data_IF_024680305135
#
_entry.id   IF_024680305135
#
_cell.length_a   1.000
_cell.length_b   1.000
_cell.length_c   1.000
_cell.angle_alpha   90.00
_cell.angle_beta   90.00
_cell.angle_gamma   90.00
#
_symmetry.space_group_name_H-M   'P 1'
#
loop_
_entity.id
_entity.type
_entity.pdbx_description
1 polymer ?
#
# COMPACT_ATOMS: atom_id res chain seq x y z
N UNK A 1 -28.29 -77.41 -65.48
CA UNK A 1 -28.17 -77.52 -64.42
C UNK A 1 -26.78 -76.23 -63.39
N UNK A 2 -26.56 -75.22 -64.45
CA UNK A 2 -25.30 -74.07 -63.72
C UNK A 2 -26.16 -72.37 -63.32
N UNK A 3 -27.68 -72.56 -64.09
CA UNK A 3 -28.06 -71.26 -63.52
C UNK A 3 -28.69 -71.19 -62.43
N UNK A 4 -29.31 -72.61 -61.60
CA UNK A 4 -29.72 -72.53 -60.27
C UNK A 4 -28.77 -71.67 -59.66
N UNK A 5 -27.50 -72.68 -59.24
CA UNK A 5 -26.45 -72.20 -58.32
C UNK A 5 -25.67 -70.73 -57.95
N UNK A 6 -26.02 -70.17 -59.71
CA UNK A 6 -25.55 -68.75 -59.64
C UNK A 6 -26.51 -67.87 -58.69
N UNK A 7 -28.05 -68.00 -58.90
CA UNK A 7 -29.19 -67.14 -57.85
C UNK A 7 -28.56 -67.53 -56.52
N UNK A 8 -28.65 -68.61 -56.04
CA UNK A 8 -28.35 -69.06 -54.66
C UNK A 8 -27.13 -67.79 -53.77
N UNK A 9 -26.12 -67.92 -54.96
CA UNK A 9 -25.22 -67.74 -54.16
C UNK A 9 -25.26 -65.74 -54.16
N UNK A 10 -25.40 -65.36 -55.17
CA UNK A 10 -26.12 -63.89 -54.95
C UNK A 10 -27.50 -63.89 -54.07
N UNK A 11 -28.04 -64.37 -53.88
CA UNK A 11 -29.31 -64.54 -52.16
C UNK A 11 -28.02 -64.34 -50.95
N UNK A 12 -27.43 -65.05 -50.63
CA UNK A 12 -26.75 -65.53 -50.04
C UNK A 12 -25.59 -63.87 -49.84
N UNK A 13 -25.26 -63.66 -50.53
CA UNK A 13 -23.62 -62.33 -50.40
C UNK A 13 -24.87 -61.57 -50.50
N UNK A 14 -26.18 -61.10 -50.80
CA UNK A 14 -27.33 -59.51 -50.17
C UNK A 14 -27.30 -60.08 -49.03
N UNK A 15 -27.89 -61.47 -48.37
CA UNK A 15 -28.01 -61.32 -46.70
C UNK A 15 -26.72 -61.29 -46.14
N UNK A 16 -25.47 -61.15 -46.18
CA UNK A 16 -24.24 -60.81 -45.76
C UNK A 16 -24.33 -59.86 -45.50
N UNK A 17 -24.21 -59.09 -46.47
CA UNK A 17 -24.26 -57.26 -46.69
C UNK A 17 -25.44 -56.61 -46.19
N UNK A 18 -26.22 -56.90 -46.26
CA UNK A 18 -27.49 -56.64 -45.03
C UNK A 18 -27.09 -56.72 -43.36
N UNK A 19 -26.81 -58.04 -43.38
CA UNK A 19 -26.58 -58.15 -42.18
C UNK A 19 -24.94 -57.82 -41.23
N UNK A 20 -24.43 -57.39 -42.35
CA UNK A 20 -23.12 -56.32 -42.10
C UNK A 20 -23.36 -54.80 -41.84
N UNK A 21 -24.69 -54.41 -42.86
CA UNK A 21 -24.85 -53.22 -42.17
C UNK A 21 -25.83 -52.98 -40.89
N UNK A 22 -26.47 -54.02 -40.82
CA UNK A 22 -26.98 -53.87 -39.58
C UNK A 22 -25.80 -54.00 -38.07
N UNK A 23 -24.98 -54.97 -38.37
CA UNK A 23 -24.29 -54.99 -37.51
C UNK A 23 -23.34 -53.53 -37.29
N UNK A 24 -22.62 -52.87 -38.50
CA UNK A 24 -22.08 -52.04 -38.92
C UNK A 24 -22.58 -50.70 -38.00
N UNK A 25 -24.36 -50.42 -38.37
CA UNK A 25 -25.48 -49.63 -37.63
C UNK A 25 -25.08 -49.63 -35.99
N UNK A 26 -25.34 -51.14 -35.68
CA UNK A 26 -25.70 -51.06 -34.19
C UNK A 26 -23.89 -51.01 -33.51
N UNK A 27 -22.97 -51.16 -34.38
CA UNK A 27 -21.91 -50.61 -33.84
C UNK A 27 -21.33 -49.39 -33.71
N UNK A 28 -22.06 -48.77 -34.69
CA UNK A 28 -21.90 -46.54 -34.45
C UNK A 28 -23.07 -46.82 -33.56
N UNK A 29 -24.29 -47.22 -33.48
CA UNK A 29 -25.30 -46.94 -32.24
C UNK A 29 -24.34 -46.85 -30.75
N UNK A 30 -23.83 -47.92 -30.82
CA UNK A 30 -22.88 -48.51 -29.52
C UNK A 30 -21.91 -47.67 -29.52
N UNK A 31 -21.12 -46.98 -30.50
CA UNK A 31 -20.47 -45.94 -30.43
C UNK A 31 -20.68 -44.49 -29.86
N UNK A 32 -21.53 -44.26 -30.09
CA UNK A 32 -22.31 -42.99 -30.25
C UNK A 32 -23.08 -43.08 -28.61
N UNK A 33 -23.25 -44.31 -27.91
CA UNK A 33 -23.74 -44.26 -26.82
C UNK A 33 -23.00 -44.07 -25.73
N UNK A 34 -22.01 -45.09 -26.18
CA UNK A 34 -20.57 -44.50 -24.99
C UNK A 34 -19.99 -43.37 -25.56
N UNK A 35 -19.79 -42.69 -26.55
CA UNK A 35 -19.34 -41.40 -26.41
C UNK A 35 -20.21 -40.51 -25.74
N UNK A 36 -21.25 -40.93 -25.82
CA UNK A 36 -22.15 -39.89 -25.07
C UNK A 36 -22.14 -40.33 -23.42
N UNK A 37 -22.48 -41.18 -22.92
CA UNK A 37 -22.55 -41.54 -21.47
C UNK A 37 -20.53 -40.86 -21.18
N UNK A 38 -19.94 -41.08 -21.91
CA UNK A 38 -18.67 -40.52 -21.28
C UNK A 38 -18.23 -38.86 -21.37
N UNK A 39 -18.91 -38.59 -22.32
CA UNK A 39 -19.35 -36.59 -22.20
C UNK A 39 -20.02 -36.52 -21.70
N UNK A 40 -21.17 -36.98 -21.37
CA UNK A 40 -21.49 -36.39 -20.12
C UNK A 40 -21.26 -36.94 -18.95
N UNK A 41 -20.60 -37.84 -18.85
CA UNK A 41 -19.64 -38.05 -17.24
C UNK A 41 -18.66 -37.02 -17.19
N UNK A 42 -18.03 -36.87 -18.22
CA UNK A 42 -16.60 -35.71 -18.30
C UNK A 42 -16.91 -34.79 -18.33
N UNK A 43 -18.36 -34.27 -18.84
CA UNK A 43 -18.89 -32.94 -18.65
C UNK A 43 -19.72 -32.43 -17.43
N UNK A 44 -20.02 -33.18 -16.32
CA UNK A 44 -20.92 -33.43 -14.92
C UNK A 44 -20.47 -32.19 -14.27
N UNK A 45 -20.98 -30.84 -13.57
CA UNK A 45 -20.72 -29.60 -13.02
C UNK A 45 -20.67 -30.71 -11.70
N UNK A 46 -21.32 -31.81 -10.91
CA UNK A 46 -20.95 -32.40 -9.79
C UNK A 46 -19.58 -32.69 -9.75
N UNK A 47 -19.40 -33.89 -10.57
CA UNK A 47 -17.65 -34.13 -10.90
C UNK A 47 -16.94 -32.89 -11.10
N UNK A 48 -17.07 -31.79 -11.22
CA UNK A 48 -15.90 -30.31 -11.01
C UNK A 48 -15.99 -30.21 -9.59
N UNK A 49 -17.28 -29.76 -9.15
CA UNK A 49 -17.48 -29.52 -7.54
C UNK A 49 -17.00 -30.46 -6.53
N UNK A 50 -16.74 -32.00 -6.87
CA UNK A 50 -16.12 -33.07 -5.73
C UNK A 50 -14.95 -32.76 -6.79
N UNK A 51 -14.34 -32.31 -7.15
CA UNK A 51 -13.09 -32.78 -7.54
C UNK A 51 -12.32 -31.44 -7.06
N UNK A 52 -13.03 -30.38 -7.61
CA UNK A 52 -12.46 -29.03 -6.58
C UNK A 52 -12.14 -29.17 -5.06
N UNK A 53 -13.24 -30.10 -5.13
CA UNK A 53 -13.44 -29.82 -3.24
C UNK A 53 -12.42 -30.67 -2.31
N UNK A 54 -12.25 -31.77 -3.44
CA UNK A 54 -11.07 -32.77 -2.66
C UNK A 54 -9.98 -32.15 -2.89
N UNK A 55 -9.67 -31.12 -3.63
CA UNK A 55 -8.64 -30.65 -3.86
C UNK A 55 -8.53 -29.63 -2.66
N UNK A 56 -9.28 -28.79 -2.33
CA UNK A 56 -9.63 -28.11 -1.38
C UNK A 56 -9.40 -28.62 0.48
N UNK A 57 -9.83 -30.06 0.61
CA UNK A 57 -9.61 -30.80 1.35
C UNK A 57 -8.28 -31.25 1.92
N UNK A 58 -7.90 -31.35 0.51
CA UNK A 58 -6.00 -31.48 0.55
C UNK A 58 -4.75 -30.26 0.26
N UNK A 59 -5.80 -29.17 0.95
CA UNK A 59 -4.64 -28.03 0.36
C UNK A 59 -4.04 -27.66 -0.76
N UNK A 60 -4.44 -28.61 -2.05
CA UNK A 60 -4.07 -28.64 -2.91
C UNK A 60 -4.20 -27.27 -3.69
N UNK A 61 -3.84 -26.12 -3.65
CA UNK A 61 -3.92 -24.67 -4.08
C UNK A 61 -3.53 -24.64 -5.76
N UNK A 62 -2.87 -25.65 -5.99
CA UNK A 62 -2.50 -25.55 -7.33
C UNK A 62 -3.39 -26.22 -8.31
N UNK A 63 -3.37 -27.29 -7.81
CA UNK A 63 -4.70 -27.58 -8.50
C UNK A 63 -5.98 -27.32 -8.50
N UNK A 64 -6.56 -26.57 -7.36
CA UNK A 64 -7.80 -25.79 -7.45
C UNK A 64 -7.51 -24.40 -8.14
N UNK A 65 -6.50 -23.65 -8.76
CA UNK A 65 -6.55 -22.49 -9.40
C UNK A 65 -6.19 -22.94 -10.67
N UNK A 66 -5.76 -24.07 -11.01
CA UNK A 66 -6.41 -24.71 -12.50
C UNK A 66 -8.06 -24.87 -13.01
N UNK A 67 -8.70 -24.76 -12.09
CA UNK A 67 -10.08 -24.96 -12.05
C UNK A 67 -10.92 -23.68 -11.22
N UNK A 68 -10.66 -22.42 -11.43
CA UNK A 68 -11.36 -21.26 -11.14
C UNK A 68 -11.44 -20.51 -12.30
N UNK A 69 -12.35 -19.60 -12.31
CA UNK A 69 -12.60 -18.51 -13.19
C UNK A 69 -12.38 -17.67 -13.36
N UNK A 70 -11.07 -17.10 -13.65
CA UNK A 70 -10.72 -15.71 -13.73
C UNK A 70 -9.37 -15.50 -14.64
N UNK A 71 -9.78 -13.94 -14.87
CA UNK A 71 -8.73 -13.48 -16.19
C UNK A 71 -7.49 -13.00 -15.07
N UNK A 72 -6.10 -13.36 -15.45
CA UNK A 72 -4.88 -13.23 -14.99
C UNK A 72 -4.76 -11.72 -14.70
N UNK A 73 -4.13 -10.88 -13.55
CA UNK A 73 -3.36 -9.92 -13.84
C UNK A 73 -2.45 -9.71 -12.25
N UNK A 74 -2.02 -8.43 -12.38
CA UNK A 74 -1.02 -7.79 -11.58
C UNK A 74 -1.24 -8.60 -10.02
N UNK A 75 -2.51 -8.62 -10.01
CA UNK A 75 -2.63 -8.59 -8.52
C UNK A 75 -4.25 -9.84 -8.13
N UNK A 76 -4.39 -10.39 -9.31
CA UNK A 76 -4.85 -11.46 -9.53
C UNK A 76 -4.14 -13.05 -9.87
N UNK A 77 -3.61 -13.35 -9.47
CA UNK A 77 -2.37 -14.46 -9.61
C UNK A 77 -2.25 -15.60 -8.61
N UNK A 78 -1.68 -16.71 -8.96
CA UNK A 78 -1.53 -17.65 -8.47
C UNK A 78 -0.99 -17.95 -6.58
N UNK A 79 -0.16 -16.95 -6.43
CA UNK A 79 0.84 -16.58 -5.22
C UNK A 79 -0.40 -16.18 -4.43
N UNK A 80 -1.20 -14.63 -5.31
CA UNK A 80 -2.43 -14.16 -4.51
C UNK A 80 -3.76 -14.79 -3.68
N UNK A 81 -3.71 -15.80 -4.76
CA UNK A 81 -5.22 -16.92 -4.79
C UNK A 81 -4.25 -18.07 -3.51
N UNK A 82 -3.27 -18.24 -3.69
CA UNK A 82 -2.99 -18.92 -2.28
C UNK A 82 -2.30 -18.37 -0.69
N UNK A 83 -1.85 -17.18 -0.92
CA UNK A 83 -2.18 -16.34 0.36
C UNK A 83 -3.40 -16.37 0.51
N UNK A 84 -4.43 -16.19 0.18
CA UNK A 84 -6.16 -15.85 0.24
C UNK A 84 -6.29 -17.44 1.30
N UNK A 85 -6.26 -18.75 -0.02
CA UNK A 85 -6.50 -19.94 0.44
C UNK A 85 -5.60 -20.65 1.79
N UNK A 86 -4.78 -20.04 2.29
CA UNK A 86 -3.89 -20.29 3.60
C UNK A 86 -4.06 -19.37 4.70
N UNK A 87 -4.64 -18.19 4.46
CA UNK A 87 -5.05 -17.56 5.41
C UNK A 87 -6.90 -17.76 6.19
N UNK A 88 -7.61 -18.64 5.13
CA UNK A 88 -8.48 -19.13 5.27
C UNK A 88 -8.37 -21.22 5.47
N UNK A 89 -7.44 -21.57 5.45
CA UNK A 89 -7.00 -22.63 6.05
C UNK A 89 -7.52 -23.69 6.83
N UNK A 90 -8.48 -24.69 6.41
CA UNK A 90 -8.98 -25.61 7.31
C UNK A 90 -8.02 -26.71 8.15
N UNK A 91 -7.45 -26.57 9.63
CA UNK A 91 -6.80 -26.90 10.51
C UNK A 91 -7.96 -28.16 11.12
N UNK A 92 -7.60 -29.56 10.43
CA UNK A 92 -7.88 -30.59 11.15
C UNK A 92 -8.28 -31.48 9.63
N UNK A 93 -8.82 -33.09 10.08
CA UNK A 93 -9.04 -33.78 9.19
C UNK A 93 -10.50 -33.57 8.58
N UNK A 94 -10.89 -33.45 7.35
CA UNK A 94 -12.20 -33.42 7.26
C UNK A 94 -13.48 -34.60 6.75
N UNK A 95 -14.13 -35.06 7.38
CA UNK A 95 -14.74 -36.47 7.71
C UNK A 95 -16.17 -35.93 7.22
N UNK A 96 -16.71 -37.46 6.46
CA UNK A 96 -18.42 -37.56 6.27
C UNK A 96 -18.65 -35.93 5.27
N UNK A 97 -18.04 -35.87 4.39
CA UNK A 97 -18.31 -34.37 3.41
C UNK A 97 -19.49 -35.03 2.32
N UNK A 98 -20.67 -34.28 2.48
CA UNK A 98 -21.60 -34.39 0.77
C UNK A 98 -21.90 -33.29 0.04
N UNK A 99 -21.89 -33.32 -0.75
CA UNK A 99 -22.54 -32.10 -1.78
C UNK A 99 -23.92 -32.19 -1.81
N UNK A 100 -24.87 -31.05 -1.85
CA UNK A 100 -25.69 -30.95 -1.64
C UNK A 100 -26.50 -30.91 -3.20
N UNK A 101 -27.81 -31.16 -3.36
CA UNK A 101 -28.29 -31.11 -4.61
C UNK A 101 -27.91 -30.07 -5.63
N UNK A 102 -27.43 -30.18 -7.21
CA UNK A 102 -27.32 -28.82 -7.37
C UNK A 102 -28.11 -27.83 -7.80
N UNK A 103 -28.08 -26.23 -7.82
CA UNK A 103 -29.25 -25.40 -7.78
C UNK A 103 -28.49 -24.89 -8.83
N UNK A 104 -29.29 -24.51 -10.11
CA UNK A 104 -29.01 -24.10 -11.41
C UNK A 104 -29.38 -22.56 -11.27
N UNK A 105 -29.05 -21.75 -12.04
CA UNK A 105 -29.39 -20.61 -12.27
C UNK A 105 -28.18 -20.08 -13.46
N UNK A 106 -29.28 -19.70 -14.96
CA UNK A 106 -28.84 -19.41 -16.03
C UNK A 106 -27.43 -20.51 -16.36
N UNK A 107 -26.30 -19.85 -16.69
CA UNK A 107 -24.89 -20.17 -16.45
C UNK A 107 -24.38 -21.13 -15.24
N UNK A 108 -25.14 -20.25 -14.52
CA UNK A 108 -24.57 -21.20 -12.94
C UNK A 108 -24.98 -22.26 -12.47
N UNK A 109 -24.00 -23.20 -11.65
CA UNK A 109 -24.73 -24.44 -10.47
C UNK A 109 -23.79 -24.12 -9.27
N UNK A 110 -24.55 -24.19 -8.38
CA UNK A 110 -23.83 -23.85 -7.08
C UNK A 110 -24.29 -25.65 -6.20
N UNK A 111 -23.56 -26.09 -5.64
CA UNK A 111 -23.66 -26.89 -4.68
C UNK A 111 -22.56 -26.25 -3.43
N UNK A 112 -23.45 -27.26 -2.19
CA UNK A 112 -23.13 -26.64 -0.53
C UNK A 112 -22.27 -28.21 -0.45
N UNK A 113 -21.18 -27.94 -0.19
CA UNK A 113 -20.04 -29.56 0.34
C UNK A 113 -20.72 -28.76 2.20
N UNK A 114 -21.44 -30.20 2.84
CA UNK A 114 -21.09 -30.20 4.36
C UNK A 114 -20.29 -30.98 4.84
N UNK A 115 -19.39 -30.69 5.58
CA UNK A 115 -18.43 -31.72 5.92
C UNK A 115 -18.03 -31.47 7.88
N UNK A 116 -17.94 -32.17 8.17
CA UNK A 116 -16.99 -32.11 9.79
C UNK A 116 -15.82 -32.33 9.72
N UNK A 117 -15.12 -31.70 10.37
CA UNK A 117 -13.84 -31.84 10.93
C UNK A 117 -13.26 -32.73 12.35
N UNK A 118 -12.78 -33.56 12.24
CA UNK A 118 -11.95 -34.06 13.32
C UNK A 118 -13.02 -34.97 14.62
N UNK A 119 -13.10 -34.85 15.40
CA UNK A 119 -14.17 -35.30 16.06
C UNK A 119 -15.29 -34.15 16.85
N UNK A 120 -15.55 -32.91 15.53
CA UNK A 120 -16.27 -32.15 15.96
C UNK A 120 -17.83 -32.51 15.36
N UNK A 121 -19.01 -32.40 16.57
CA UNK A 121 -20.04 -32.12 16.21
C UNK A 121 -20.89 -31.57 15.22
N UNK A 122 -20.33 -30.33 15.42
CA UNK A 122 -20.68 -29.30 14.32
C UNK A 122 -20.33 -29.49 12.80
N UNK A 123 -21.37 -28.99 12.26
CA UNK A 123 -21.60 -29.36 10.58
C UNK A 123 -20.70 -27.90 10.10
N UNK A 124 -19.74 -28.07 9.12
CA UNK A 124 -19.43 -26.58 8.33
C UNK A 124 -19.64 -26.93 6.83
N UNK A 125 -19.95 -25.77 5.99
CA UNK A 125 -20.49 -25.79 4.63
C UNK A 125 -19.42 -25.04 3.69
N UNK A 126 -19.12 -25.31 2.49
CA UNK A 126 -18.45 -24.74 1.46
C UNK A 126 -19.20 -24.65 0.18
N UNK A 127 -19.40 -23.53 0.33
CA UNK A 127 -20.21 -23.79 -1.57
C UNK A 127 -19.37 -23.23 -2.83
N UNK A 128 -19.56 -23.72 -3.52
CA UNK A 128 -19.22 -23.94 -4.76
C UNK A 128 -19.83 -23.92 -5.74
N UNK A 129 -19.45 -22.43 -6.51
CA UNK A 129 -20.26 -21.74 -7.68
C UNK A 129 -19.36 -22.58 -8.76
N UNK A 130 -20.12 -23.42 -9.85
CA UNK A 130 -19.97 -23.68 -11.32
C UNK A 130 -20.43 -22.41 -12.39
N UNK A 131 -19.33 -21.43 -13.11
CA UNK A 131 -19.73 -21.17 -14.17
C UNK A 131 -19.90 -21.98 -15.24
N UNK A 132 -20.60 -22.09 -16.20
CA UNK A 132 -20.25 -23.03 -17.23
C UNK A 132 -19.29 -21.92 -18.53
N UNK A 133 -18.29 -22.45 -19.01
CA UNK A 133 -17.65 -22.13 -20.09
C UNK A 133 -17.42 -21.74 -21.22
N UNK A 134 -17.30 -21.39 -22.25
CA UNK A 134 -17.75 -20.82 -23.62
C UNK A 134 -16.95 -22.25 -24.75
N UNK A 135 -15.63 -22.53 -23.79
CA UNK A 135 -15.25 -23.80 -24.40
C UNK A 135 -15.43 -25.14 -24.38
N UNK A 136 -15.79 -26.40 -25.33
CA UNK A 136 -16.31 -27.73 -24.70
C UNK A 136 -15.45 -28.47 -25.02
N UNK A 137 -15.47 -29.34 -24.12
CA UNK A 137 -15.03 -30.78 -24.25
C UNK A 137 -14.95 -31.38 -26.16
N UNK A 138 -14.83 -31.65 -26.50
CA UNK A 138 -15.27 -32.72 -27.53
C UNK A 138 -16.47 -32.25 -28.71
N UNK A 139 -15.79 -30.49 -28.21
CA UNK A 139 -16.80 -30.03 -29.45
C UNK A 139 -18.03 -29.31 -28.56
N UNK A 140 -19.04 -30.49 -27.80
CA UNK A 140 -20.09 -31.05 -27.71
C UNK A 140 -20.40 -30.57 -26.10
N UNK A 141 -19.30 -31.06 -25.11
CA UNK A 141 -19.91 -31.21 -24.05
C UNK A 141 -19.69 -30.40 -23.07
N UNK A 142 -20.39 -29.60 -22.14
CA UNK A 142 -19.91 -28.53 -21.63
C UNK A 142 -18.76 -28.55 -20.64
N UNK A 143 -18.29 -27.36 -20.31
CA UNK A 143 -17.22 -27.46 -19.52
C UNK A 143 -17.14 -26.22 -18.71
N UNK A 144 -16.77 -26.45 -17.69
CA UNK A 144 -17.04 -25.73 -16.18
C UNK A 144 -15.98 -25.47 -15.23
N UNK A 145 -15.87 -24.04 -14.89
CA UNK A 145 -14.75 -23.38 -13.81
C UNK A 145 -15.69 -22.87 -12.41
N UNK A 146 -14.95 -23.26 -11.28
CA UNK A 146 -15.20 -22.36 -10.17
C UNK A 146 -15.08 -20.99 -10.00
N UNK A 147 -16.21 -20.63 -10.17
CA UNK A 147 -16.17 -18.50 -9.73
C UNK A 147 -15.44 -18.18 -8.24
N UNK A 148 -14.97 -17.69 -8.55
CA UNK A 148 -14.20 -17.14 -7.52
C UNK A 148 -14.72 -15.37 -7.22
N UNK A 149 -15.67 -14.79 -7.62
CA UNK A 149 -16.48 -13.54 -7.93
C UNK A 149 -16.59 -12.94 -6.32
N UNK A 150 -16.92 -14.08 -5.82
CA UNK A 150 -17.11 -13.52 -4.23
C UNK A 150 -15.39 -13.10 -3.35
N UNK A 151 -14.95 -13.38 -3.91
CA UNK A 151 -13.42 -13.83 -3.35
C UNK A 151 -12.43 -12.20 -4.21
N UNK A 152 -13.08 -11.73 -5.17
CA UNK A 152 -12.58 -10.69 -5.94
C UNK A 152 -13.18 -9.25 -5.19
N UNK A 153 -12.31 -8.79 -4.53
CA UNK A 153 -12.59 -7.15 -4.14
C UNK A 153 -11.94 -6.21 -5.47
N UNK A 154 -13.03 -5.15 -5.84
CA UNK A 154 -13.28 -4.14 -6.78
C UNK A 154 -12.76 -3.03 -6.25
N UNK A 155 -11.77 -1.96 -7.26
CA UNK A 155 -11.88 -0.90 -6.46
C UNK A 155 -10.65 -0.80 -5.54
N UNK A 156 -9.87 -1.43 -5.23
CA UNK A 156 -9.75 -1.61 -3.76
C UNK A 156 -8.16 -0.23 -4.02
N UNK A 157 -8.65 0.48 -2.64
CA UNK A 157 -8.14 2.00 -2.39
C UNK A 157 -6.89 2.15 -1.86
N UNK A 158 -5.46 2.92 -1.74
CA UNK A 158 -4.53 2.75 -1.12
C UNK A 158 -4.34 4.45 -1.35
N UNK A 159 -4.28 5.22 -0.01
CA UNK A 159 -3.99 6.43 0.03
C UNK A 159 -3.09 5.78 1.36
N UNK A 160 -1.51 7.27 0.88
CA UNK A 160 -0.47 7.32 1.42
C UNK A 160 -0.22 8.88 1.11
N UNK A 161 0.78 9.17 1.68
CA UNK A 161 1.60 10.79 1.42
C UNK A 161 2.30 10.92 0.40
N UNK A 162 2.28 11.57 -0.08
CA UNK A 162 2.75 12.50 -1.83
C UNK A 162 4.22 12.06 -1.21
N UNK A 163 4.44 11.62 -2.87
CA UNK A 163 5.96 11.60 -2.90
C UNK A 163 6.69 10.18 -2.63
N UNK A 164 5.93 9.59 -2.05
CA UNK A 164 6.20 8.01 -1.55
C UNK A 164 6.34 6.93 -2.71
N UNK A 165 7.13 6.40 -2.43
CA UNK A 165 7.34 5.25 -3.65
C UNK A 165 6.07 3.88 -2.61
N UNK A 166 5.70 3.23 -3.66
CA UNK A 166 4.46 2.43 -3.04
C UNK A 166 4.72 0.84 -3.86
N UNK A 167 4.65 0.27 -2.86
CA UNK A 167 4.28 -1.23 -3.41
C UNK A 167 3.23 -2.51 -2.90
N UNK A 168 2.70 -2.70 -3.51
CA UNK A 168 1.47 -3.87 -3.13
C UNK A 168 1.99 -4.77 -3.04
N UNK A 169 2.36 -6.07 -2.11
CA UNK A 169 2.43 -7.34 -2.44
C UNK A 169 3.64 -7.50 -3.01
N UNK A 170 4.75 -6.42 -2.77
CA UNK A 170 6.13 -6.39 -3.29
C UNK A 170 5.85 -5.67 -4.68
N UNK A 171 5.08 -5.56 -5.67
CA UNK A 171 5.00 -5.27 -6.60
C UNK A 171 4.82 -3.81 -6.66
N UNK A 172 4.95 -2.63 -7.45
CA UNK A 172 5.18 -1.23 -8.00
C UNK A 172 3.81 -1.14 -8.40
N UNK A 173 3.29 -0.21 -7.25
CA UNK A 173 1.83 0.56 -7.60
C UNK A 173 1.98 1.77 -8.34
N UNK A 174 2.84 2.31 -9.03
CA UNK A 174 2.89 3.92 -8.95
C UNK A 174 2.03 4.14 -10.74
N UNK A 175 1.99 2.75 -11.51
CA UNK A 175 0.51 2.87 -12.84
C UNK A 175 -0.72 3.26 -12.12
N UNK A 176 -0.94 2.77 -11.41
CA UNK A 176 -2.38 2.81 -10.11
C UNK A 176 -2.59 4.21 -9.77
N UNK A 177 -1.72 4.72 -9.87
CA UNK A 177 -1.79 6.46 -9.19
C UNK A 177 -3.07 7.36 -9.65
N UNK A 178 -4.21 7.36 -8.97
CA UNK A 178 -5.33 8.37 -9.82
C UNK A 178 -5.54 9.73 -9.38
N UNK A 179 -5.44 10.09 -8.50
CA UNK A 179 -5.83 11.55 -8.05
C UNK A 179 -4.55 11.83 -6.45
N UNK A 180 -4.15 12.88 -6.73
CA UNK A 180 -3.81 13.47 -5.45
C UNK A 180 -5.06 14.45 -4.54
N UNK A 181 -5.05 14.00 -3.40
CA UNK A 181 -5.92 15.16 -2.27
C UNK A 181 -6.06 16.24 -2.82
N UNK A 182 -7.16 16.95 -2.82
CA UNK A 182 -7.43 18.45 -2.81
C UNK A 182 -6.27 19.51 -1.50
N UNK A 183 -5.76 19.23 -0.44
CA UNK A 183 -5.20 19.59 0.43
C UNK A 183 -3.40 19.21 -0.46
N UNK A 184 -3.51 18.53 -1.37
CA UNK A 184 -1.78 17.95 -1.96
C UNK A 184 -1.40 17.28 -0.98
N UNK A 185 -1.65 16.63 0.13
CA UNK A 185 -1.65 15.60 1.02
C UNK A 185 -1.20 14.19 1.02
N UNK A 186 -2.10 13.43 0.41
CA UNK A 186 -1.74 12.26 -0.18
C UNK A 186 -2.28 12.02 -1.94
N UNK A 187 -1.44 11.10 -1.81
CA UNK A 187 -1.69 10.16 -3.54
C UNK A 187 -2.93 8.91 -3.09
N UNK A 188 -3.68 9.25 -4.55
CA UNK A 188 -4.60 7.92 -4.04
C UNK A 188 -4.37 6.58 -4.88
N UNK A 189 -4.24 5.38 -4.60
CA UNK A 189 -3.81 4.41 -6.26
C UNK A 189 -5.53 3.80 -5.91
N UNK A 190 -5.61 3.31 -7.12
CA UNK A 190 -6.74 2.21 -7.11
C UNK A 190 -6.60 0.72 -7.61
N UNK A 191 -6.66 -0.31 -7.41
CA UNK A 191 -6.72 -1.08 -7.85
C UNK A 191 -7.69 -1.69 -8.25
N UNK A 192 -8.20 -2.54 -9.09
CA UNK A 192 -9.49 -2.69 -10.23
C UNK A 192 -9.98 -3.92 -9.11
N UNK A 193 -8.96 -5.11 -9.04
CA UNK A 193 -9.28 -5.80 -8.67
C UNK A 193 -7.68 -6.98 -7.76
N UNK A 194 -8.40 -7.43 -6.95
CA UNK A 194 -7.51 -7.77 -6.18
C UNK A 194 -8.16 -9.32 -5.42
N UNK A 195 -7.86 -10.31 -4.77
CA UNK A 195 -8.23 -11.26 -3.85
C UNK A 195 -8.65 -10.53 -2.73
N UNK A 196 -9.53 -10.87 -1.61
CA UNK A 196 -9.38 -11.04 -0.63
C UNK A 196 -8.59 -11.67 0.41
N UNK A 197 -8.23 -11.17 1.47
CA UNK A 197 -7.10 -11.76 1.91
C UNK A 197 -6.00 -10.65 2.78
N UNK A 198 -4.89 -11.48 3.32
CA UNK A 198 -3.94 -10.38 3.78
C UNK A 198 -2.98 -10.02 2.79
N UNK A 199 -3.00 -8.06 2.63
CA UNK A 199 -2.01 -7.58 1.79
C UNK A 199 -1.13 -6.82 2.41
N UNK A 200 -0.26 -6.74 1.57
CA UNK A 200 1.07 -5.58 2.40
C UNK A 200 1.17 -4.77 1.57
N UNK A 201 0.77 -3.36 2.23
CA UNK A 201 1.83 -2.01 1.25
C UNK A 201 2.72 -1.85 1.81
N UNK A 202 4.03 -1.64 1.11
CA UNK A 202 4.95 -0.97 1.88
C UNK A 202 5.14 0.40 1.01
N UNK A 203 5.63 1.26 2.12
CA UNK A 203 6.08 2.96 1.33
C UNK A 203 6.99 3.13 2.34
N UNK A 204 7.86 4.40 1.17
CA UNK A 204 9.06 4.44 1.44
C UNK A 204 9.30 5.95 1.24
N UNK A 205 9.84 6.65 2.34
CA UNK A 205 9.88 8.07 2.09
C UNK A 205 11.51 8.14 2.65
N UNK A 206 12.66 9.06 1.78
CA UNK A 206 14.01 9.29 2.29
C UNK A 206 14.03 9.37 3.80
N UNK A 207 13.70 10.11 4.54
CA UNK A 207 13.66 10.62 4.93
C UNK A 207 12.95 9.63 6.59
N UNK A 208 12.38 9.16 6.20
CA UNK A 208 11.78 7.93 7.37
C UNK A 208 12.52 6.33 7.19
N UNK A 209 12.55 6.10 5.93
CA UNK A 209 12.54 4.64 5.24
C UNK A 209 11.25 3.71 4.93
N UNK A 210 11.06 2.79 4.87
CA UNK A 210 10.33 1.79 4.56
C UNK A 210 9.15 1.53 5.51
N UNK A 211 8.13 1.94 5.57
CA UNK A 211 7.57 1.04 6.32
C UNK A 211 5.85 -0.09 5.92
N UNK A 212 5.97 -0.77 6.48
CA UNK A 212 5.25 -1.87 5.81
C UNK A 212 3.79 -2.31 6.60
N UNK A 213 2.46 -2.14 6.15
CA UNK A 213 1.52 -2.26 6.78
C UNK A 213 0.62 -3.36 6.17
N UNK A 214 0.14 -4.36 6.78
CA UNK A 214 -0.25 -5.29 6.41
C UNK A 214 -1.96 -5.53 6.66
N UNK A 215 -3.16 -5.94 5.93
CA UNK A 215 -4.28 -5.43 6.11
C UNK A 215 -5.07 -6.56 5.70
N UNK A 216 -6.26 -7.33 6.22
CA UNK A 216 -6.87 -8.48 5.53
C UNK A 216 -8.22 -7.61 4.81
N UNK A 217 -8.17 -7.58 3.80
CA UNK A 217 -8.85 -6.82 2.83
C UNK A 217 -10.14 -7.68 2.51
N UNK A 218 -11.71 -6.81 2.96
CA UNK A 218 -12.27 -7.59 2.17
C UNK A 218 -13.27 -6.94 1.81
N UNK A 219 -14.68 -6.65 1.40
CA UNK A 219 -15.49 -5.64 0.58
C UNK A 219 -15.88 -4.71 1.52
N UNK A 220 -15.81 -4.75 3.16
CA UNK A 220 -16.32 -4.09 3.51
C UNK A 220 -14.92 -3.06 4.44
N UNK A 221 -14.03 -3.55 4.20
CA UNK A 221 -12.75 -3.15 4.16
C UNK A 221 -11.69 -2.84 2.96
N UNK A 222 -12.32 -2.11 1.69
CA UNK A 222 -11.70 -2.03 0.61
C UNK A 222 -10.72 -0.69 0.70
N UNK A 223 -10.04 -0.33 1.83
CA UNK A 223 -9.55 1.10 1.70
C UNK A 223 -8.88 0.51 2.78
N UNK A 224 -6.92 1.12 2.57
CA UNK A 224 -5.63 1.15 3.57
C UNK A 224 -5.27 2.59 3.40
N UNK A 225 -5.39 3.01 4.96
CA UNK A 225 -4.54 4.49 4.73
C UNK A 225 -3.23 4.37 5.35
N UNK A 226 -2.42 5.23 5.04
CA UNK A 226 -1.17 5.15 5.95
C UNK A 226 -0.71 6.73 5.86
N UNK A 227 -0.65 7.27 7.02
CA UNK A 227 -0.72 8.71 7.30
C UNK A 227 1.01 8.88 7.56
N UNK A 228 1.39 10.32 7.62
CA UNK A 228 2.38 11.17 8.18
C UNK A 228 2.96 10.18 9.57
N UNK A 229 1.97 10.29 10.25
CA UNK A 229 2.30 9.77 11.73
C UNK A 229 2.40 8.52 11.46
N UNK A 230 2.63 7.59 10.32
CA UNK A 230 2.91 6.44 10.70
C UNK A 230 4.32 6.14 10.62
N UNK A 231 4.74 7.11 9.79
CA UNK A 231 6.69 7.37 9.73
C UNK A 231 6.95 7.88 11.26
N UNK A 232 8.33 6.85 11.56
CA UNK A 232 9.12 7.39 12.18
C UNK A 232 10.57 7.83 11.51
N UNK A 233 11.35 9.30 12.01
CA UNK A 233 12.25 9.59 11.66
C UNK A 233 13.96 9.24 11.90
N UNK A 234 14.17 8.61 10.79
CA UNK A 234 15.75 8.09 11.02
C UNK A 234 16.72 8.52 12.15
N UNK A 235 17.12 7.96 13.03
CA UNK A 235 18.07 8.85 13.74
C UNK A 235 19.33 9.47 13.30
N UNK A 236 20.09 9.23 12.39
CA UNK A 236 20.65 10.26 11.81
C UNK A 236 20.00 11.61 11.07
N UNK A 237 19.19 11.17 10.47
CA UNK A 237 18.18 12.35 9.64
C UNK A 237 17.42 12.89 11.00
N UNK A 238 17.24 12.62 12.12
CA UNK A 238 16.68 13.38 12.88
C UNK A 238 18.12 14.11 14.23
N UNK A 239 19.33 13.44 14.10
CA UNK A 239 20.88 13.94 14.80
C UNK A 239 20.88 14.94 13.54
N UNK A 240 20.70 15.01 12.18
CA UNK A 240 21.48 16.21 11.19
C UNK A 240 20.46 17.35 11.31
N UNK A 241 18.89 17.40 11.40
CA UNK A 241 17.97 18.36 11.58
C UNK A 241 18.34 19.02 13.17
N UNK A 242 18.36 18.07 13.83
CA UNK A 242 18.60 18.95 15.06
C UNK A 242 19.94 19.72 15.52
N UNK A 243 21.02 19.40 14.31
CA UNK A 243 22.43 20.07 15.23
C UNK A 243 22.28 21.05 14.06
N UNK A 244 21.80 20.89 12.73
CA UNK A 244 21.37 22.19 12.22
C UNK A 244 20.46 23.29 12.93
N UNK A 245 19.48 22.82 13.11
CA UNK A 245 19.00 24.15 14.24
C UNK A 245 19.19 24.66 15.70
N UNK A 246 19.96 24.03 16.30
CA UNK A 246 20.52 24.79 17.06
C UNK A 246 21.87 25.50 16.61
N UNK A 247 22.66 25.35 15.73
CA UNK A 247 23.52 25.67 14.93
C UNK A 247 23.00 27.29 14.51
N UNK A 248 21.95 27.28 13.20
CA UNK A 248 21.70 28.40 13.12
C UNK A 248 20.41 29.27 13.98
N UNK A 249 20.34 29.32 14.81
CA UNK A 249 19.64 29.89 16.07
C UNK A 249 20.35 30.41 16.68
N UNK A 250 21.31 29.67 17.20
CA UNK A 250 22.52 30.36 18.00
C UNK A 250 23.64 31.30 17.07
N UNK A 251 23.72 31.21 15.57
CA UNK A 251 24.18 31.72 14.92
C UNK A 251 23.38 33.07 14.74
N UNK A 252 22.29 33.33 14.41
CA UNK A 252 21.39 34.28 14.41
C UNK A 252 21.55 34.77 15.44
N UNK A 253 21.57 35.02 16.95
CA UNK A 253 21.89 35.65 17.95
C UNK A 253 23.59 36.22 17.88
N UNK A 254 24.78 35.20 17.52
CA UNK A 254 26.18 35.56 17.99
C UNK A 254 26.47 36.27 16.85
N UNK A 255 26.13 35.97 15.51
CA UNK A 255 26.17 37.11 14.47
C UNK A 255 25.69 38.40 14.32
N UNK A 256 24.76 38.66 14.74
CA UNK A 256 23.84 39.34 15.70
C UNK A 256 24.99 40.49 16.47
N UNK A 257 25.25 40.17 17.58
CA UNK A 257 26.10 40.45 18.03
C UNK A 257 27.53 40.75 17.39
N UNK A 258 28.11 40.15 16.61
CA UNK A 258 29.91 40.27 15.96
C UNK A 258 29.32 41.33 15.07
N UNK A 259 29.59 42.37 15.23
CA UNK A 259 30.19 43.41 14.08
C UNK A 259 30.64 42.68 12.72
N UNK A 260 31.67 42.07 12.84
CA UNK A 260 32.77 41.34 12.07
C UNK A 260 31.77 40.71 11.41
N UNK A 261 30.80 39.98 11.44
CA UNK A 261 29.79 38.88 10.88
C UNK A 261 28.55 39.65 10.04
N UNK A 262 28.30 38.71 9.33
CA UNK A 262 26.77 39.52 8.58
C UNK A 262 25.78 38.62 8.52
N UNK A 263 24.89 38.78 7.43
CA UNK A 263 23.79 37.72 6.79
C UNK A 263 24.67 36.61 6.38
N UNK A 264 25.34 37.05 5.63
CA UNK A 264 26.17 35.97 4.17
C UNK A 264 26.55 34.85 5.34
N UNK A 265 27.26 34.82 6.21
CA UNK A 265 27.77 33.91 6.94
C UNK A 265 26.53 32.81 7.41
N UNK A 266 25.52 33.40 7.41
CA UNK A 266 24.65 31.91 7.79
C UNK A 266 23.70 31.99 6.41
N UNK A 267 23.45 33.05 5.52
CA UNK A 267 22.52 32.79 4.06
C UNK A 267 23.11 31.48 3.15
N UNK A 268 24.13 30.65 2.99
CA UNK A 268 24.50 29.78 2.48
C UNK A 268 23.86 28.14 3.46
N UNK A 269 23.29 28.90 4.56
CA UNK A 269 22.26 27.27 5.27
C UNK A 269 21.03 27.38 4.86
N UNK A 270 20.43 28.72 4.19
CA UNK A 270 19.00 28.67 3.53
C UNK A 270 19.38 28.13 2.38
N UNK A 271 17.79 27.59 1.68
CA UNK A 271 17.37 27.29 0.33
C UNK A 271 17.77 28.62 -0.49
N UNK A 272 18.50 28.34 -1.45
CA UNK A 272 18.87 29.72 -2.15
C UNK A 272 17.70 29.56 -3.51
N UNK A 273 16.68 30.57 -2.45
CA UNK A 273 15.92 31.07 -3.00
C UNK A 273 15.39 32.50 -2.85
N UNK A 274 14.96 33.26 -3.23
CA UNK A 274 14.98 35.04 -3.45
C UNK A 274 13.71 34.92 -1.98
N UNK A 275 12.67 34.15 -1.70
CA UNK A 275 11.52 33.87 -0.33
C UNK A 275 12.52 33.40 0.75
N UNK A 276 13.39 32.42 0.72
CA UNK A 276 13.92 31.77 1.69
C UNK A 276 15.36 32.67 2.18
N UNK A 277 15.85 33.62 0.96
CA UNK A 277 16.92 34.43 1.41
C UNK A 277 16.61 35.67 2.37
N UNK A 278 15.36 36.18 1.46
CA UNK A 278 14.16 37.06 1.99
C UNK A 278 13.96 37.11 3.80
N UNK A 279 13.35 36.01 3.63
CA UNK A 279 12.99 35.50 5.00
C UNK A 279 14.07 35.64 6.18
N UNK A 280 14.79 35.07 5.71
CA UNK A 280 16.25 35.24 6.53
C UNK A 280 16.94 36.21 7.13
N UNK A 281 17.19 37.13 5.94
CA UNK A 281 17.34 38.45 6.17
C UNK A 281 16.40 39.32 6.86
N UNK A 282 15.27 39.26 6.97
CA UNK A 282 14.52 40.36 7.91
C UNK A 282 14.48 39.65 9.23
N UNK A 283 14.49 38.11 9.35
CA UNK A 283 14.84 37.42 11.11
C UNK A 283 16.21 38.22 11.44
N UNK A 284 17.06 38.31 10.66
CA UNK A 284 18.39 38.69 11.05
C UNK A 284 18.38 39.90 11.34
N UNK A 285 17.95 40.55 10.41
CA UNK A 285 17.95 42.22 10.71
C UNK A 285 16.79 42.75 11.87
N UNK A 286 16.25 41.75 11.74
CA UNK A 286 15.13 42.22 13.24
C UNK A 286 15.68 41.80 14.42
N UNK A 287 16.81 40.56 14.87
CA UNK A 287 17.71 40.69 15.72
C UNK A 287 18.73 41.75 15.92
N UNK A 288 19.15 41.70 14.57
CA UNK A 288 20.66 42.83 14.65
C UNK A 288 20.46 44.23 15.37
N UNK A 289 19.12 44.81 14.72
CA UNK A 289 18.03 45.66 15.08
C UNK A 289 17.58 46.04 16.64
N UNK A 290 17.52 44.76 17.24
CA UNK A 290 16.92 44.64 18.93
C UNK A 290 18.42 44.19 19.77
N UNK A 291 19.57 44.00 19.34
CA UNK A 291 20.77 44.21 19.66
C UNK A 291 21.62 45.47 20.09
N UNK A 292 21.13 46.49 18.86
CA UNK A 292 21.72 47.91 19.08
C UNK A 292 20.45 48.37 18.49
N UNK A 293 19.61 49.29 20.08
CA UNK A 293 18.71 49.84 19.85
C UNK A 293 18.72 51.53 19.76
N UNK A 294 18.05 52.50 19.32
CA UNK A 294 18.28 53.84 18.67
C UNK A 294 18.24 54.36 19.77
N UNK A 295 17.71 54.18 21.07
CA UNK A 295 18.20 55.28 22.06
C UNK A 295 19.62 54.97 23.38
N UNK A 296 20.88 53.80 22.36
CA UNK A 296 21.79 54.26 22.86
C UNK A 296 22.03 53.24 24.14
N UNK A 297 21.06 51.82 23.91
CA UNK A 297 20.87 50.91 24.77
C UNK A 297 22.08 49.70 23.81
N UNK A 298 22.74 48.91 24.57
CA UNK A 298 23.17 47.71 23.39
C UNK A 298 23.63 46.71 24.35
N UNK A 299 23.28 45.76 23.76
CA UNK A 299 23.15 44.48 24.23
C UNK A 299 25.21 43.90 24.55
N UNK A 300 25.91 44.07 25.27
CA UNK A 300 27.25 43.79 25.47
C UNK A 300 27.43 42.30 25.79
N UNK A 301 26.49 41.64 26.29
CA UNK A 301 26.78 40.03 26.17
C UNK A 301 25.55 39.21 26.22
N UNK A 302 25.09 38.24 25.00
CA UNK A 302 24.28 37.36 25.13
C UNK A 302 24.67 35.85 25.17
N UNK A 303 23.96 35.23 25.88
CA UNK A 303 24.49 33.64 26.19
C UNK A 303 23.24 32.75 25.98
N UNK A 304 23.18 32.17 24.80
CA UNK A 304 21.93 31.11 24.65
C UNK A 304 22.52 30.05 25.13
N UNK A 305 21.23 29.33 26.47
CA UNK A 305 21.61 27.77 27.14
C UNK A 305 20.54 26.75 26.81
N UNK A 306 20.92 25.79 27.67
CA UNK A 306 20.28 25.13 26.93
C UNK A 306 19.06 24.76 26.01
N UNK A 307 19.96 25.09 24.88
CA UNK A 307 19.08 24.69 23.19
C UNK A 307 19.05 23.48 23.36
N UNK A 308 17.66 22.82 23.45
CA UNK A 308 17.02 21.63 23.11
C UNK A 308 15.98 21.64 22.24
N UNK A 309 16.24 20.66 21.15
CA UNK A 309 16.14 20.70 19.79
C UNK A 309 15.03 19.89 19.97
N UNK A 310 13.53 19.99 19.30
CA UNK A 310 12.59 19.01 19.01
C UNK A 310 11.83 18.96 18.16
N UNK A 311 11.71 17.51 17.32
CA UNK A 311 11.28 17.74 15.84
C UNK A 311 9.45 17.80 16.22
N UNK A 312 8.79 18.72 15.61
CA UNK A 312 7.36 18.84 15.39
C UNK A 312 7.05 17.44 14.13
N UNK A 313 5.63 17.03 14.47
CA UNK A 313 5.55 15.91 13.38
C UNK A 313 5.91 16.36 11.97
N UNK A 314 5.63 15.27 10.94
CA UNK A 314 5.46 15.93 9.19
C UNK A 314 4.34 16.48 8.98
N UNK A 315 4.69 17.76 8.84
CA UNK A 315 3.61 18.16 7.81
C UNK A 315 3.59 17.50 6.34
N UNK A 316 4.25 17.30 5.79
CA UNK A 316 5.05 17.06 4.25
C UNK A 316 6.14 16.13 4.21
N UNK A 317 6.29 15.00 3.45
CA UNK A 317 7.35 14.06 3.43
C UNK A 317 8.28 14.80 3.18
N UNK A 318 8.56 15.92 2.58
CA UNK A 318 9.84 16.90 2.14
C UNK A 318 9.72 17.49 3.64
N UNK A 319 8.90 18.11 4.14
CA UNK A 319 9.05 19.42 4.89
C UNK A 319 9.10 19.01 6.30
N UNK A 320 9.72 19.47 7.07
CA UNK A 320 10.20 19.19 8.54
C UNK A 320 10.19 20.68 9.31
N UNK A 321 9.33 20.40 10.68
CA UNK A 321 9.69 21.89 11.48
C UNK A 321 10.74 21.26 12.77
N UNK A 322 11.48 21.78 13.23
CA UNK A 322 12.26 21.39 14.23
C UNK A 322 11.87 23.11 15.21
N UNK A 323 11.46 22.74 16.56
CA UNK A 323 11.21 23.71 17.93
C UNK A 323 12.70 23.60 18.33
N UNK A 324 13.36 24.62 18.66
CA UNK A 324 14.29 24.82 19.38
C UNK A 324 14.09 25.18 20.82
N UNK A 325 13.80 24.96 22.22
CA UNK A 325 13.81 25.75 23.26
C UNK A 325 15.48 26.10 23.65
N UNK A 326 15.03 27.48 24.17
CA UNK A 326 16.40 27.90 24.79
C UNK A 326 15.92 28.69 25.74
N UNK A 327 17.43 28.75 26.98
CA UNK A 327 17.18 29.94 27.79
C UNK A 327 18.33 31.03 27.52
N UNK A 328 18.31 32.13 28.17
CA UNK A 328 19.07 33.04 27.61
C UNK A 328 19.44 33.85 28.44
N UNK A 329 20.80 34.09 28.60
CA UNK A 329 21.19 35.32 29.64
C UNK A 329 22.14 36.71 28.88
N UNK A 330 21.77 37.65 29.12
CA UNK A 330 22.47 39.33 28.91
C UNK A 330 22.52 39.63 29.50
N UNK A 331 23.69 40.91 28.77
CA UNK A 331 24.39 41.94 30.00
C UNK A 331 23.86 43.27 28.56
N UNK A 332 23.26 44.57 29.17
CA UNK A 332 22.58 45.10 27.91
C UNK A 332 23.17 46.68 29.10
N UNK A 333 23.57 47.76 28.42
CA UNK A 333 23.87 48.95 28.78
C UNK A 333 22.59 49.83 28.89
N UNK A 334 22.40 50.53 29.06
CA UNK A 334 21.49 51.57 29.23
C UNK A 334 22.31 53.12 28.65
N UNK A 335 21.70 54.02 27.88
CA UNK A 335 22.65 54.55 27.15
C UNK A 335 23.36 55.87 28.37
N UNK A 336 23.93 56.14 28.19
CA UNK A 336 25.05 57.69 28.36
C UNK A 336 24.00 58.60 29.01
N UNK A 337 23.88 58.91 30.20
CA UNK A 337 23.58 60.44 30.35
C UNK A 337 24.47 61.62 30.21
N UNK A 338 24.36 62.83 28.85
CA UNK A 338 25.43 63.34 28.24
C UNK A 338 26.11 64.51 29.66
N UNK A 339 25.55 64.25 30.76
CA UNK A 339 26.30 64.95 32.28
C UNK A 339 26.62 64.16 32.82
N UNK A 340 26.69 62.49 33.28
CA UNK A 340 27.43 62.11 34.16
C UNK A 340 28.32 61.51 33.71
N UNK A 341 28.46 60.63 32.67
CA UNK A 341 29.58 59.58 31.69
C UNK A 341 28.84 58.31 32.62
N UNK A 342 27.93 57.78 33.33
CA UNK A 342 28.09 56.75 33.78
C UNK A 342 26.91 56.01 32.94
N UNK A 343 27.61 54.43 32.64
CA UNK A 343 27.05 53.90 31.96
C UNK A 343 26.13 52.78 33.32
N UNK A 344 25.28 52.60 32.74
CA UNK A 344 24.46 51.68 33.70
C UNK A 344 24.12 50.38 33.09
N UNK A 345 24.74 49.16 33.65
CA UNK A 345 24.65 48.08 33.08
C UNK A 345 23.48 47.32 33.52
N UNK A 346 23.21 46.58 33.23
CA UNK A 346 21.64 45.20 33.85
C UNK A 346 21.72 44.11 33.02
N UNK A 347 21.69 42.89 33.95
CA UNK A 347 21.66 41.95 33.68
C UNK A 347 20.26 40.98 33.53
N UNK A 348 19.65 40.30 32.33
CA UNK A 348 18.30 39.78 32.57
C UNK A 348 18.66 38.35 31.51
N UNK A 349 17.53 37.68 32.42
CA UNK A 349 17.54 35.85 31.69
C UNK A 349 16.18 35.76 31.21
N UNK A 350 16.23 34.89 30.84
CA UNK A 350 14.73 34.04 30.20
C UNK A 350 14.81 32.95 29.39
N UNK A 351 13.76 32.63 29.16
CA UNK A 351 13.41 31.22 28.00
C UNK A 351 12.17 31.86 26.87
N UNK A 352 13.00 31.31 25.93
CA UNK A 352 12.28 31.13 24.62
C UNK A 352 12.05 30.19 23.53
N UNK A 353 12.05 30.09 22.16
CA UNK A 353 11.87 29.01 21.44
C UNK A 353 12.11 29.64 19.90
N UNK A 354 12.57 28.69 19.20
CA UNK A 354 12.65 28.83 17.66
C UNK A 354 11.97 27.56 16.82
N UNK A 355 11.06 27.88 16.11
CA UNK A 355 11.08 27.25 15.02
C UNK A 355 11.52 27.17 13.64
N UNK A 356 11.83 25.97 13.20
CA UNK A 356 13.40 26.06 12.34
C UNK A 356 12.53 25.21 11.10
N UNK A 357 11.78 25.75 10.04
CA UNK A 357 11.83 25.01 8.68
C UNK A 357 12.98 24.36 7.56
N UNK A 358 11.96 23.07 7.44
CA UNK A 358 13.07 22.70 6.57
C UNK A 358 12.29 22.36 5.38
N UNK A 359 12.80 22.10 4.49
CA UNK A 359 12.84 21.38 3.00
C UNK A 359 13.48 20.39 2.94
N UNK A 360 13.22 19.08 2.14
CA UNK A 360 14.14 18.26 1.57
C UNK A 360 14.59 18.75 -0.01
N UNK A 361 15.22 19.06 -0.54
CA UNK A 361 15.50 19.64 -1.56
C UNK A 361 16.55 18.76 -2.42
N UNK A 362 16.90 17.68 -3.29
CA UNK A 362 18.15 16.90 -3.71
C UNK A 362 18.31 16.29 -3.20
N UNK A 363 17.82 15.45 -2.36
CA UNK A 363 18.35 14.62 -1.20
C UNK A 363 18.67 15.60 -0.01
N UNK A 364 18.97 17.03 -0.15
CA UNK A 364 19.35 17.48 0.72
C UNK A 364 18.41 18.29 1.50
N UNK A 365 18.35 18.59 3.08
CA UNK A 365 17.62 19.41 3.87
C UNK A 365 18.51 20.82 4.37
N UNK A 366 17.69 21.92 3.32
CA UNK A 366 17.61 22.99 3.35
C UNK A 366 16.56 23.60 4.48
N UNK A 367 17.11 24.79 5.06
CA UNK A 367 16.59 25.42 5.85
C UNK A 367 15.71 26.90 4.96
N UNK A 368 14.63 26.87 5.30
CA UNK A 368 13.61 27.51 4.32
C UNK A 368 12.61 28.86 5.14
N UNK A 369 13.18 28.96 6.73
CA UNK A 369 12.69 29.94 7.45
C UNK A 369 12.96 29.51 8.57
N UNK A 370 13.43 30.49 9.16
CA UNK A 370 13.04 30.27 10.83
C UNK A 370 12.76 31.63 11.39
N UNK A 371 11.20 31.11 12.26
CA UNK A 371 10.33 31.73 12.90
C UNK A 371 11.07 31.90 14.39
N UNK A 372 11.76 33.26 15.15
CA UNK A 372 11.98 33.17 16.04
C UNK A 372 11.42 34.89 16.51
N UNK A 373 11.29 35.19 17.84
CA UNK A 373 10.94 36.23 18.53
C UNK A 373 12.39 37.11 19.15
N UNK A 374 11.96 38.16 18.71
CA UNK A 374 13.39 38.96 19.16
C UNK A 374 13.33 39.04 20.61
N UNK A 375 14.60 38.65 21.49
CA UNK A 375 14.10 38.41 22.59
C UNK A 375 14.42 39.92 23.47
N UNK A 376 13.03 39.53 24.84
CA UNK A 376 12.69 40.61 24.88
C UNK A 376 13.69 41.63 26.24
N UNK A 377 14.31 42.46 26.04
CA UNK A 377 15.22 43.10 26.52
C UNK A 377 14.39 44.30 27.62
N UNK A 378 12.98 44.64 27.39
CA UNK A 378 12.52 45.38 28.52
C UNK A 378 12.57 45.05 29.84
N UNK A 379 12.88 46.21 30.71
CA UNK A 379 12.59 46.04 32.10
C UNK A 379 11.21 45.71 32.55
#
# INVERSE_FOLDING_TARGET
>A
MEKKKKSLGRKIFRFFIEAFKILFMLAICAGLGIFLAVGNRASSPERYAKKFFSYYITNNYEEMYKMIDIQESKFINYENYKSKCEGEKIYGSIRDYHLSKPVRQGDTVTFVATYKLGEETNSHTYTITLRKQKEKVYKFFDTWKVSVDRFIIRNYEINVPVGTYVTLDGEDIAAYKKETSEDGTQDKYVIDKIFSGDHTVAVNLDATGEITKTQYVTQDMATMTITTSDFAMKPDVQRKLNEYSVFVVNAMYQYSMDRTKNFQNISILYLNTEEAQASAKATFDKISGAVVQDNGAAIRQLELKSLKPQINAFTYPDRVTVRVNYDYSFTAVTGTTALTGIVSEYTGEGSDYADVYFNLVDGDWKIVKVDMECLNYSQ
#
